data_IF_299413251099
#
_entry.id   IF_299413251099
#
_cell.length_a   1.000
_cell.length_b   1.000
_cell.length_c   1.000
_cell.angle_alpha   90.00
_cell.angle_beta   90.00
_cell.angle_gamma   90.00
#
_symmetry.space_group_name_H-M   'P 1'
#
loop_
_entity.id
_entity.type
_entity.pdbx_description
1 polymer ?
#
# COMPACT_ATOMS: atom_id res chain seq x y z
N UNK A 1 7.55 -3.13 -1.24
CA UNK A 1 7.08 -3.52 -2.08
C UNK A 1 6.50 -2.10 -3.08
N UNK A 2 6.27 -2.17 -4.33
CA UNK A 2 5.91 -1.06 -5.25
C UNK A 2 4.25 -0.64 -5.06
N UNK A 3 3.65 0.66 -5.11
CA UNK A 3 2.35 0.66 -4.69
C UNK A 3 1.71 0.26 -5.56
N UNK A 4 1.98 0.52 -6.79
CA UNK A 4 1.51 -0.05 -8.14
C UNK A 4 1.29 -1.54 -8.07
N UNK A 5 2.38 -2.43 -8.09
CA UNK A 5 2.15 -3.93 -7.91
C UNK A 5 1.27 -4.35 -6.56
N UNK A 6 1.42 -3.57 -5.67
CA UNK A 6 0.35 -4.10 -4.19
C UNK A 6 -0.82 -3.70 -4.82
N UNK A 7 -1.33 -2.78 -5.19
CA UNK A 7 -3.08 -2.48 -6.21
C UNK A 7 -3.42 -3.49 -6.98
N UNK A 8 -2.18 -3.48 -8.37
CA UNK A 8 -2.81 -5.41 -8.81
C UNK A 8 -2.78 -6.46 -7.91
N UNK A 9 -1.96 -6.86 -6.62
CA UNK A 9 -2.45 -7.73 -6.40
C UNK A 9 -3.70 -7.42 -5.65
N UNK A 10 -3.88 -6.47 -4.42
CA UNK A 10 -5.55 -6.29 -4.28
C UNK A 10 -6.63 -6.54 -5.16
N UNK A 11 -7.06 -6.07 -6.01
CA UNK A 11 -7.52 -6.18 -7.04
C UNK A 11 -7.74 -7.53 -7.43
N UNK A 12 -6.78 -8.15 -7.85
CA UNK A 12 -6.70 -9.68 -8.00
C UNK A 12 -7.54 -10.89 -7.26
N UNK A 13 -6.90 -10.61 -5.49
CA UNK A 13 -6.55 -11.12 -4.45
C UNK A 13 -8.16 -10.82 -3.89
N UNK A 14 -8.68 -9.59 -3.51
CA UNK A 14 -10.33 -9.06 -3.40
C UNK A 14 -11.27 -9.45 -4.26
N UNK A 15 -10.88 -9.48 -5.62
CA UNK A 15 -11.77 -8.83 -6.41
C UNK A 15 -12.32 -7.40 -6.58
N UNK A 16 -11.72 -6.67 -6.56
CA UNK A 16 -12.11 -5.04 -5.95
C UNK A 16 -11.65 -4.21 -7.32
N UNK A 17 -12.09 -2.92 -7.10
CA UNK A 17 -11.52 -2.25 -8.15
C UNK A 17 -10.08 -1.62 -7.35
N UNK A 18 -9.53 -0.47 -8.58
CA UNK A 18 -7.81 0.07 -8.33
C UNK A 18 -8.59 1.02 -7.11
N UNK A 19 -9.73 1.55 -7.19
CA UNK A 19 -9.94 2.55 -5.82
C UNK A 19 -9.93 1.80 -5.10
N UNK A 20 -10.70 0.91 -4.83
CA UNK A 20 -10.68 0.29 -3.67
C UNK A 20 -9.72 -0.30 -3.54
N UNK A 21 -8.44 -0.59 -3.74
CA UNK A 21 -7.42 -1.59 -3.31
C UNK A 21 -6.23 -0.44 -3.16
N UNK A 22 -6.81 1.01 -3.51
CA UNK A 22 -6.18 1.69 -2.64
C UNK A 22 -6.54 2.46 -1.60
N UNK A 23 -7.55 2.62 -1.00
CA UNK A 23 -8.39 3.16 -0.03
C UNK A 23 -8.09 1.57 0.81
N UNK A 24 -7.87 0.19 0.81
CA UNK A 24 -7.23 -0.45 1.64
C UNK A 24 -5.89 -0.27 2.05
N UNK A 25 -5.27 0.03 0.96
CA UNK A 25 -3.50 0.50 1.10
C UNK A 25 -3.40 1.53 2.28
N UNK A 26 -4.47 2.63 1.99
CA UNK A 26 -4.55 3.69 3.00
C UNK A 26 -5.00 3.27 4.10
N UNK A 27 -5.80 1.97 4.27
CA UNK A 27 -6.07 1.83 6.02
C UNK A 27 -4.84 1.08 6.63
N UNK A 28 -4.07 0.53 5.89
CA UNK A 28 -2.61 -0.40 6.26
C UNK A 28 -2.19 0.81 6.80
N UNK A 29 -1.65 2.00 6.34
CA UNK A 29 -0.91 2.85 6.60
C UNK A 29 -1.33 3.54 7.48
N UNK A 30 -2.62 3.89 7.74
CA UNK A 30 -3.33 4.65 8.88
C UNK A 30 -2.97 4.00 10.36
N UNK A 31 -3.37 2.25 9.96
CA UNK A 31 -3.31 1.71 11.19
C UNK A 31 -1.68 0.75 11.65
N UNK A 32 -1.10 1.76 10.72
CA UNK A 32 0.79 1.53 11.19
C UNK A 32 1.27 0.17 11.05
N UNK A 33 0.47 -0.43 9.65
CA UNK A 33 1.13 -1.93 9.22
C UNK A 33 2.41 -1.74 8.22
N UNK A 34 2.09 -0.96 7.20
CA UNK A 34 3.06 -0.40 6.42
C UNK A 34 3.05 1.05 6.25
N UNK A 35 4.34 1.46 5.37
CA UNK A 35 4.59 2.79 5.22
C UNK A 35 4.88 3.10 3.88
N UNK A 36 5.41 4.54 3.34
CA UNK A 36 6.25 4.97 2.59
C UNK A 36 7.59 5.19 2.90
N UNK A 37 8.62 4.22 2.29
CA UNK A 37 9.83 4.27 2.63
C UNK A 37 10.18 5.83 3.30
N UNK A 38 9.83 6.63 3.11
CA UNK A 38 10.36 8.11 2.88
C UNK A 38 9.72 8.85 4.03
N UNK A 39 8.05 8.45 4.54
CA UNK A 39 7.11 8.43 5.36
C UNK A 39 6.45 10.11 4.78
N UNK A 40 6.63 10.34 3.67
CA UNK A 40 6.09 11.69 2.69
C UNK A 40 4.81 11.14 1.57
N UNK A 41 4.21 10.59 1.93
CA UNK A 41 3.20 10.14 1.09
C UNK A 41 1.73 9.03 1.44
N UNK A 42 0.82 9.19 1.14
CA UNK A 42 -0.11 8.82 1.53
C UNK A 42 -0.40 6.86 0.56
N UNK A 43 -0.97 6.48 0.38
CA UNK A 43 -0.94 5.15 -0.20
C UNK A 43 -1.28 5.68 -1.48
N UNK A 44 -0.41 5.07 -2.51
CA UNK A 44 -0.92 5.61 -4.40
C UNK A 44 -0.61 4.15 -4.83
N UNK A 45 -0.93 4.14 -5.86
CA UNK A 45 -0.92 3.41 -7.00
C UNK A 45 -0.04 3.85 -7.97
N UNK A 46 0.83 4.14 -7.56
CA UNK A 46 2.03 4.07 -8.20
C UNK A 46 3.26 3.76 -8.05
N UNK A 47 4.51 4.16 -8.76
CA UNK A 47 6.09 3.59 -9.02
C UNK A 47 7.00 4.06 -7.50
N UNK A 48 6.20 3.87 -6.44
CA UNK A 48 6.66 4.34 -5.11
C UNK A 48 6.67 3.23 -3.93
N UNK A 49 7.31 3.34 -2.95
CA UNK A 49 8.52 1.91 -2.52
C UNK A 49 7.53 2.27 -0.89
N UNK A 50 7.32 0.94 -0.43
CA UNK A 50 6.30 0.82 0.75
C UNK A 50 7.60 -0.41 1.26
N UNK A 51 7.42 -0.04 3.04
CA UNK A 51 7.95 -0.89 3.57
C UNK A 51 6.71 -1.26 4.88
N UNK A 52 6.94 -2.70 5.26
CA UNK A 52 6.12 -3.30 6.77
C UNK A 52 6.99 -2.74 7.51
N UNK A 53 6.43 -2.06 8.75
CA UNK A 53 7.15 -1.63 9.94
C UNK A 53 7.94 -2.71 10.71
N UNK A 54 7.13 -3.97 10.47
CA UNK A 54 7.55 -5.52 11.17
C UNK A 54 8.90 -5.62 10.51
N UNK A 55 9.50 -5.15 9.20
CA UNK A 55 10.66 -5.16 9.07
C UNK A 55 11.81 -4.80 9.51
N UNK A 56 11.18 -3.40 9.98
CA UNK A 56 12.22 -2.59 10.67
C UNK A 56 13.25 -2.74 11.77
N UNK A 57 12.83 -3.72 12.46
CA UNK A 57 13.52 -4.24 13.73
C UNK A 57 14.47 -5.59 13.53
#
# INVERSE_FOLDING_TARGET
>A
FVGSEAVDWLVKRCNSTREDAVAIGQILINRGIIHHVADDHPFRDDYLFYRFYLDEK
#
